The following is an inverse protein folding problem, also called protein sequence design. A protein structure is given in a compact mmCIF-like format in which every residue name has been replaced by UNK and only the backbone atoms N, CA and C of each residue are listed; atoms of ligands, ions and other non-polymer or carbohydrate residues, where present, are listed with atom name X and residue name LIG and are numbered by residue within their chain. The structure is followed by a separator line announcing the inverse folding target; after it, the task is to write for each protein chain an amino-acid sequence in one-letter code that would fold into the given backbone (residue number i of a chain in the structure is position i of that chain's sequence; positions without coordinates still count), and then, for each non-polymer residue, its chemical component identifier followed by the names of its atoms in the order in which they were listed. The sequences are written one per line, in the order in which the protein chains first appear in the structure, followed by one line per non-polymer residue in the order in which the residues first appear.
data_IF_194871054790
#
_entry.id   IF_194871054790
#
_cell.length_a   1.000
_cell.length_b   1.000
_cell.length_c   1.000
_cell.angle_alpha   90.00
_cell.angle_beta   90.00
_cell.angle_gamma   90.00
#
_symmetry.space_group_name_H-M   'P 1'
#
loop_
_entity.id
_entity.type
_entity.pdbx_description
1 polymer ?
#
# COMPACT_ATOMS: atom_id res chain seq x y z
N UNK A 1 -9.31 -1.65 -17.06
CA UNK A 1 -8.71 -1.08 -15.71
C UNK A 1 -7.24 -1.57 -15.76
N UNK A 2 -6.66 -1.26 -15.36
CA UNK A 2 -5.12 -1.32 -15.20
C UNK A 2 -4.61 -2.19 -14.00
N UNK A 3 -3.66 -3.31 -13.91
CA UNK A 3 -3.28 -3.78 -13.04
C UNK A 3 -1.72 -3.57 -12.71
N UNK A 4 -1.81 -3.51 -11.45
CA UNK A 4 0.04 -3.23 -10.69
C UNK A 4 0.33 -4.31 -10.19
N UNK A 5 0.90 -5.65 -10.71
CA UNK A 5 1.71 -6.42 -10.19
C UNK A 5 0.42 -7.36 -9.53
N UNK A 6 -0.64 -7.49 -10.46
CA UNK A 6 -1.71 -8.65 -10.15
C UNK A 6 -2.96 -7.97 -9.16
N UNK A 7 -2.62 -6.59 -8.99
CA UNK A 7 -3.54 -5.89 -8.15
C UNK A 7 -4.68 -4.87 -8.63
N UNK A 8 -5.92 -4.98 -8.23
CA UNK A 8 -6.84 -4.39 -9.19
C UNK A 8 -6.59 -2.74 -8.22
N UNK A 9 -7.48 -1.28 -8.91
CA UNK A 9 -7.32 -0.72 -8.21
C UNK A 9 -7.81 -0.44 -7.31
N UNK A 10 -8.92 -1.40 -7.18
CA UNK A 10 -9.59 -1.45 -5.80
C UNK A 10 -9.14 -2.01 -4.21
N UNK A 11 -8.29 -2.90 -4.60
CA UNK A 11 -6.75 -3.31 -3.74
C UNK A 11 -5.98 -2.21 -3.44
N UNK A 12 -5.58 -1.42 -4.74
CA UNK A 12 -4.82 -0.22 -4.37
C UNK A 12 -5.47 0.57 -3.55
N UNK A 13 -6.81 0.91 -3.54
CA UNK A 13 -6.98 2.04 -2.78
C UNK A 13 -7.09 1.52 -1.34
N UNK A 14 -7.66 0.16 -1.06
CA UNK A 14 -7.73 -0.18 0.32
C UNK A 14 -6.49 -0.63 1.00
N UNK A 15 -5.53 -0.78 -0.22
CA UNK A 15 -4.03 -0.31 0.62
C UNK A 15 -3.35 0.52 1.19
N UNK A 16 -3.86 1.67 0.44
CA UNK A 16 -3.58 2.65 0.58
C UNK A 16 -4.38 3.85 1.96
N UNK A 17 -5.78 2.89 2.08
CA UNK A 17 -6.47 3.10 3.13
C UNK A 17 -6.03 2.67 4.17
N UNK A 18 -5.50 1.09 4.61
CA UNK A 18 -5.27 0.14 5.38
C UNK A 18 -3.81 1.11 5.90
N UNK A 19 -2.70 1.15 4.83
CA UNK A 19 -1.89 1.77 5.26
C UNK A 19 -1.80 3.53 6.03
N UNK A 20 -2.69 4.19 5.36
CA UNK A 20 -2.92 5.29 6.35
C UNK A 20 -3.16 5.25 7.85
N UNK A 21 -4.27 4.62 7.93
CA UNK A 21 -5.20 4.08 8.77
C UNK A 21 -3.84 4.11 10.17
N UNK A 22 -3.02 2.71 9.54
CA UNK A 22 -2.48 2.03 10.65
C UNK A 22 -1.31 3.14 10.89
N UNK A 23 -1.11 4.10 10.20
CA UNK A 23 0.44 4.97 10.32
C UNK A 23 -0.13 5.80 11.62
N UNK A 24 -1.83 6.45 10.91
CA UNK A 24 -1.72 6.96 12.28
C UNK A 24 -2.32 7.05 13.64
N UNK A 25 -2.16 5.45 13.19
CA UNK A 25 -2.45 4.46 14.97
C UNK A 25 -1.09 3.95 15.49
N UNK A 26 0.24 4.51 14.90
CA UNK A 26 1.29 4.48 15.47
C UNK A 26 1.98 3.11 14.98
N UNK A 27 1.70 2.65 13.79
CA UNK A 27 2.46 1.36 13.57
C UNK A 27 2.99 1.59 12.18
N UNK A 28 4.04 0.67 12.31
CA UNK A 28 5.00 0.77 11.40
C UNK A 28 4.43 0.17 9.84
N UNK A 29 5.22 0.37 9.01
CA UNK A 29 5.20 0.22 7.20
C UNK A 29 5.35 -1.38 7.78
N UNK A 30 6.51 -1.79 8.12
CA UNK A 30 6.83 -2.81 8.37
C UNK A 30 5.71 -4.08 8.43
N UNK A 31 5.14 -3.68 9.78
CA UNK A 31 4.22 -4.29 10.19
C UNK A 31 2.97 -4.44 9.60
N UNK A 32 2.76 -3.43 8.97
CA UNK A 32 1.36 -2.81 7.97
C UNK A 32 1.40 -4.07 7.04
N UNK A 33 2.60 -4.05 6.28
CA UNK A 33 2.77 -4.65 4.93
C UNK A 33 2.55 -6.45 5.44
N UNK A 34 2.87 -6.75 6.82
CA UNK A 34 3.01 -8.20 6.87
C UNK A 34 1.34 -8.57 7.43
N UNK A 35 1.17 -7.43 8.02
CA UNK A 35 -0.34 -8.04 8.81
C UNK A 35 -1.28 -7.52 7.11
N UNK A 36 -0.88 -7.02 6.07
CA UNK A 36 -2.05 -6.74 5.06
C UNK A 36 -2.17 -7.94 4.08
N UNK A 37 -0.56 -8.46 3.82
CA UNK A 37 -0.10 -9.70 2.79
C UNK A 37 -0.79 -11.26 3.76
N UNK A 38 -0.85 -10.98 4.85
CA UNK A 38 -1.16 -12.06 5.96
C UNK A 38 -3.07 -12.13 5.21
N UNK A 39 -3.36 -11.25 5.65
CA UNK A 39 -5.19 -10.79 5.33
C UNK A 39 -5.45 -10.96 4.35
N UNK A 40 -4.56 -10.92 3.07
CA UNK A 40 -4.94 -11.40 1.98
C UNK A 40 -4.43 -12.48 0.94
N UNK A 41 -3.50 -13.69 1.85
CA UNK A 41 -3.27 -14.59 1.24
C UNK A 41 -1.71 -13.89 0.25
N UNK A 42 -1.13 -12.87 0.73
CA UNK A 42 -0.12 -12.77 -0.24
C UNK A 42 1.63 -12.57 0.26
N UNK A 43 2.37 -12.44 0.12
CA UNK A 43 3.65 -12.46 0.35
C UNK A 43 4.40 -10.86 0.50
N UNK A 44 4.70 -10.73 2.18
CA UNK A 44 5.27 -9.32 2.58
C UNK A 44 5.52 -8.64 1.33
N UNK A 45 6.50 -9.69 0.86
CA UNK A 45 7.25 -8.58 -0.20
C UNK A 45 6.39 -8.17 -1.70
N UNK A 46 5.65 -8.90 -1.57
CA UNK A 46 5.06 -8.58 -2.85
C UNK A 46 3.85 -7.45 -2.23
N UNK A 47 3.39 -7.40 -1.45
CA UNK A 47 2.90 -6.24 -0.84
C UNK A 47 3.40 -4.85 -0.33
N UNK A 48 4.66 -5.02 0.07
CA UNK A 48 5.76 -4.12 -0.06
C UNK A 48 5.88 -3.56 -1.11
N UNK A 49 6.38 -4.44 -2.30
CA UNK A 49 6.88 -3.86 -3.81
C UNK A 49 5.87 -2.93 -4.44
N UNK A 50 4.17 -3.85 -4.33
CA UNK A 50 3.76 -2.82 -4.57
C UNK A 50 2.97 -1.64 -4.19
N UNK A 51 2.86 -1.42 -2.73
CA UNK A 51 2.71 -0.32 -2.12
C UNK A 51 3.99 0.64 -2.85
N UNK A 52 5.30 0.39 -2.92
CA UNK A 52 6.35 1.33 -3.62
C UNK A 52 6.22 1.66 -5.00
N UNK A 53 5.55 0.82 -5.76
CA UNK A 53 5.33 1.08 -7.01
C UNK A 53 4.16 2.07 -7.39
N UNK A 54 3.15 1.98 -6.39
CA UNK A 54 1.93 3.05 -6.49
C UNK A 54 2.83 4.10 -5.86
N UNK A 55 3.43 4.56 -5.20
CA UNK A 55 3.88 5.47 -4.98
C UNK A 55 4.40 6.28 -6.37
N UNK A 56 5.36 5.47 -6.69
CA UNK A 56 5.81 5.97 -7.83
C UNK A 56 4.96 6.03 -8.99
N UNK A 57 4.11 5.58 -8.95
CA UNK A 57 3.04 5.95 -10.23
C UNK A 57 2.03 7.03 -10.16
N UNK A 58 1.83 6.90 -8.43
CA UNK A 58 0.72 8.06 -8.49
C UNK A 58 1.63 9.11 -7.62
N UNK A 59 2.94 9.47 -7.84
CA UNK A 59 3.73 10.31 -7.21
C UNK A 59 3.11 12.16 -7.63
N UNK A 60 2.16 11.96 -8.44
CA UNK A 60 1.60 13.54 -8.88
C UNK A 60 0.44 13.46 -7.69
N UNK A 61 -0.18 12.53 -7.25
CA UNK A 61 -0.93 12.61 -6.06
C UNK A 61 -0.82 13.21 -4.56
N UNK A 62 -1.36 14.44 -4.75
CA UNK A 62 -0.78 14.99 -3.39
C UNK A 62 -0.81 13.67 -1.90
N UNK A 63 -1.79 13.11 -2.43
CA UNK A 63 -2.48 12.44 -1.29
C UNK A 63 -1.15 11.33 -1.19
N UNK A 64 -0.86 10.96 -2.03
CA UNK A 64 0.39 9.70 -1.73
C UNK A 64 1.59 10.69 -1.37
N UNK A 65 1.75 11.42 -1.67
CA UNK A 65 3.29 12.38 -1.86
C UNK A 65 2.71 12.51 -0.22
N UNK A 66 1.94 12.88 0.69
CA UNK A 66 1.64 13.38 1.97
C UNK A 66 2.13 12.02 2.88
N UNK A 67 1.74 10.80 1.98
CA UNK A 67 2.21 9.50 2.87
C UNK A 67 3.59 9.22 2.67
N UNK A 68 4.28 9.38 2.20
CA UNK A 68 5.92 9.65 1.77
C UNK A 68 6.39 10.21 3.27
N UNK A 69 5.36 11.61 3.79
CA UNK A 69 6.51 12.64 4.76
C UNK A 69 6.19 12.06 6.31
#
# INVERSE_FOLDING_TARGET
MSKINGYTEEEAKSLIGYITEGKQKGKTLSYLFESYALSRGRAKGSVRNYYYALMKNEKADERIVKLLD
#
